data_IF_296502517276
#
_entry.id   IF_296502517276
#
_cell.length_a   1.000
_cell.length_b   1.000
_cell.length_c   1.000
_cell.angle_alpha   90.00
_cell.angle_beta   90.00
_cell.angle_gamma   90.00
#
_symmetry.space_group_name_H-M   'P 1'
#
loop_
_entity.id
_entity.type
_entity.pdbx_description
1 polymer ?
#
# COMPACT_ATOMS: atom_id res chain seq x y z
N UNK A 1 4.00 -2.38 -12.37
CA UNK A 1 3.40 -3.88 -12.87
C UNK A 1 2.05 -3.91 -13.50
N UNK A 2 1.38 -4.25 -14.15
CA UNK A 2 0.45 -4.47 -15.21
C UNK A 2 -0.41 -5.30 -15.06
N UNK A 3 0.31 -6.17 -14.03
CA UNK A 3 -0.82 -7.44 -14.17
C UNK A 3 -0.79 -8.06 -13.05
N UNK A 4 -2.00 -9.09 -12.28
CA UNK A 4 -1.89 -9.58 -10.85
C UNK A 4 -0.76 -10.79 -11.25
N UNK A 5 -0.23 -11.45 -12.53
CA UNK A 5 0.31 -12.40 -12.55
C UNK A 5 1.53 -11.59 -12.30
N UNK A 6 2.35 -10.86 -12.74
CA UNK A 6 3.65 -10.03 -12.54
C UNK A 6 3.76 -9.81 -10.99
N UNK A 7 2.44 -9.01 -10.79
CA UNK A 7 2.65 -8.62 -9.16
C UNK A 7 2.60 -9.75 -8.20
N UNK A 8 2.21 -11.20 -8.46
CA UNK A 8 2.53 -12.25 -7.35
C UNK A 8 3.18 -13.08 -7.94
N UNK A 9 3.76 -12.99 -8.93
CA UNK A 9 5.39 -14.07 -9.44
C UNK A 9 6.47 -12.46 -8.93
N UNK A 10 6.81 -11.66 -8.47
CA UNK A 10 7.60 -10.97 -7.70
C UNK A 10 7.41 -10.84 -6.47
N UNK A 11 6.37 -10.89 -6.03
CA UNK A 11 5.74 -11.17 -4.71
C UNK A 11 6.57 -12.59 -4.12
N UNK A 12 6.58 -14.00 -4.89
CA UNK A 12 6.76 -14.88 -4.58
C UNK A 12 8.24 -15.93 -5.33
N UNK A 13 9.13 -14.81 -5.57
CA UNK A 13 10.29 -15.32 -5.82
C UNK A 13 10.92 -15.74 -4.07
N UNK A 14 11.90 -16.75 -5.27
CA UNK A 14 12.96 -16.97 -3.59
C UNK A 14 13.80 -15.82 -3.17
N UNK A 15 14.49 -15.01 -3.70
CA UNK A 15 15.08 -13.77 -3.10
C UNK A 15 13.81 -12.91 -1.79
N UNK A 16 12.46 -12.87 -2.44
CA UNK A 16 11.93 -12.01 -2.08
C UNK A 16 11.10 -12.56 -0.76
N UNK A 17 10.96 -13.96 -0.77
CA UNK A 17 10.70 -14.65 0.79
C UNK A 17 11.39 -14.85 1.81
N UNK A 18 13.00 -14.81 1.33
CA UNK A 18 14.03 -15.36 2.12
C UNK A 18 14.04 -13.64 2.69
N UNK A 19 13.69 -12.39 1.72
CA UNK A 19 14.68 -11.19 2.44
C UNK A 19 13.31 -10.70 3.30
N UNK A 20 12.49 -11.37 2.92
CA UNK A 20 11.06 -11.12 4.09
C UNK A 20 10.86 -11.72 5.06
N UNK A 21 11.40 -13.06 5.38
CA UNK A 21 12.01 -13.91 6.38
C UNK A 21 13.42 -13.25 7.32
N UNK A 22 14.33 -13.00 6.64
CA UNK A 22 15.04 -12.00 7.77
C UNK A 22 14.76 -11.32 8.06
N UNK A 23 14.06 -10.38 7.12
CA UNK A 23 13.51 -8.74 8.05
C UNK A 23 12.94 -8.74 9.31
N UNK A 24 11.64 -10.29 9.60
CA UNK A 24 11.27 -10.24 10.34
C UNK A 24 11.75 -11.18 11.58
N UNK A 25 12.84 -11.68 11.13
CA UNK A 25 13.82 -12.09 12.08
C UNK A 25 14.64 -11.41 13.09
N UNK A 26 14.48 -9.86 12.85
CA UNK A 26 15.49 -8.65 12.83
C UNK A 26 16.75 -8.34 12.14
N UNK A 27 16.46 -8.63 10.69
CA UNK A 27 17.59 -8.31 10.00
C UNK A 27 16.99 -6.93 9.10
N UNK A 28 16.97 -5.82 9.61
CA UNK A 28 16.50 -4.80 8.90
C UNK A 28 17.12 -4.42 7.80
N UNK A 29 18.52 -5.03 7.26
CA UNK A 29 19.07 -4.39 6.29
C UNK A 29 18.25 -5.20 4.99
N UNK A 30 17.73 -6.53 5.49
CA UNK A 30 17.16 -7.40 4.35
C UNK A 30 15.53 -6.67 3.91
N UNK A 31 15.26 -5.82 4.73
CA UNK A 31 14.01 -5.09 4.31
C UNK A 31 14.64 -4.05 2.88
N UNK A 32 16.14 -3.77 2.79
CA UNK A 32 16.02 -2.86 1.66
C UNK A 32 15.96 -3.10 0.13
N UNK A 33 16.08 -5.16 0.33
CA UNK A 33 16.21 -5.26 -0.60
C UNK A 33 14.83 -6.46 -1.47
N UNK A 34 13.78 -5.93 -0.27
CA UNK A 34 12.71 -6.25 -0.79
C UNK A 34 12.08 -5.59 -2.21
N UNK A 35 11.26 -5.83 -2.42
CA UNK A 35 10.48 -5.41 -4.24
C UNK A 35 9.80 -4.55 -3.52
N UNK A 36 10.30 -3.27 -4.14
CA UNK A 36 9.16 -1.55 -3.81
C UNK A 36 7.79 -1.66 -4.74
N UNK A 37 6.97 -1.03 -4.28
CA UNK A 37 6.02 -0.62 -5.07
C UNK A 37 5.56 0.64 -4.97
N UNK A 38 5.36 1.14 -5.29
CA UNK A 38 4.05 2.67 -5.33
C UNK A 38 2.84 2.98 -6.05
N UNK A 39 1.99 2.74 -5.44
CA UNK A 39 0.53 3.42 -5.36
C UNK A 39 0.01 4.32 -5.73
N UNK A 40 0.48 5.74 -5.56
CA UNK A 40 -0.45 6.98 -5.72
C UNK A 40 -0.14 7.55 -6.88
N UNK A 41 1.04 7.31 -7.67
CA UNK A 41 1.26 8.36 -8.47
C UNK A 41 1.83 7.50 -9.76
N UNK A 42 1.47 8.30 -10.56
CA UNK A 42 1.84 7.75 -12.60
C UNK A 42 3.32 7.96 -12.39
N UNK A 43 4.66 7.51 -13.35
CA UNK A 43 5.61 7.67 -13.22
C UNK A 43 5.96 8.94 -14.20
N UNK A 44 7.12 9.47 -13.75
CA UNK A 44 7.07 10.65 -14.89
C UNK A 44 8.27 10.21 -16.22
N UNK A 45 8.60 11.16 -16.78
CA UNK A 45 9.40 11.10 -17.72
C UNK A 45 10.54 10.10 -17.57
N UNK A 46 10.45 9.10 -18.26
CA UNK A 46 11.68 7.51 -18.34
C UNK A 46 11.32 6.72 -17.01
N UNK A 47 9.92 6.75 -16.98
CA UNK A 47 9.52 5.56 -16.06
C UNK A 47 9.93 5.86 -14.03
N UNK A 48 10.28 7.02 -13.68
CA UNK A 48 10.84 7.45 -12.27
C UNK A 48 10.37 7.91 -11.61
N UNK A 49 9.92 7.14 -10.45
CA UNK A 49 9.13 8.70 -9.53
C UNK A 49 10.07 9.50 -8.94
N UNK A 50 11.27 9.85 -9.37
CA UNK A 50 11.74 11.20 -9.11
C UNK A 50 10.96 11.94 -9.99
N UNK A 51 10.10 13.10 -9.70
CA UNK A 51 9.39 14.25 -10.06
C UNK A 51 8.58 13.80 -10.84
N UNK A 52 7.50 12.84 -10.51
CA UNK A 52 6.43 12.15 -10.74
C UNK A 52 5.36 13.86 -9.78
N UNK A 53 4.44 13.89 -10.70
CA UNK A 53 3.41 15.10 -9.99
C UNK A 53 2.43 14.41 -10.10
N UNK A 54 2.04 13.61 -10.96
CA UNK A 54 0.21 13.09 -11.45
C UNK A 54 0.30 11.74 -10.82
N UNK A 55 -1.44 12.06 -9.93
CA UNK A 55 -1.65 10.79 -8.94
C UNK A 55 -1.83 10.11 -10.19
N UNK A 56 -1.97 8.98 -9.40
CA UNK A 56 -2.48 7.68 -9.96
C UNK A 56 -4.20 6.96 -9.65
N UNK A 57 -4.66 6.30 -9.86
CA UNK A 57 -6.06 6.11 -9.94
C UNK A 57 -6.07 5.61 -8.53
N UNK A 58 -5.19 5.21 -7.84
CA UNK A 58 -5.30 4.24 -6.16
C UNK A 58 -4.13 5.66 -4.95
N UNK A 59 -4.51 5.26 -3.94
CA UNK A 59 -3.69 5.75 -2.83
C UNK A 59 -3.08 4.58 -2.10
N UNK A 60 -2.07 4.65 -1.57
CA UNK A 60 -1.16 4.07 -1.18
C UNK A 60 -1.25 4.33 0.85
N UNK A 61 -1.45 3.59 1.72
CA UNK A 61 -2.09 3.73 3.18
C UNK A 61 -0.38 2.74 3.98
N UNK A 62 0.26 3.24 4.62
CA UNK A 62 0.76 2.87 5.47
C UNK A 62 0.70 3.08 6.71
N UNK A 63 0.10 1.90 7.52
CA UNK A 63 -0.04 1.83 9.04
C UNK A 63 1.00 1.05 9.75
N UNK A 64 1.98 2.17 10.81
CA UNK A 64 2.36 1.33 11.48
C UNK A 64 2.26 1.38 12.79
N UNK A 65 2.43 0.03 13.19
CA UNK A 65 2.08 0.38 15.07
C UNK A 65 2.76 0.00 16.11
N UNK A 66 3.39 0.78 17.00
CA UNK A 66 4.28 0.14 18.39
C UNK A 66 4.14 -0.74 19.07
N UNK A 67 4.73 -1.69 18.98
CA UNK A 67 4.79 -3.14 19.25
C UNK A 67 4.64 -3.14 21.06
N UNK A 68 5.20 -1.98 21.60
CA UNK A 68 4.90 -1.92 22.88
C UNK A 68 3.58 -1.45 23.47
N UNK A 69 2.65 -0.91 22.37
CA UNK A 69 0.51 -0.91 22.70
C UNK A 69 0.47 -2.27 23.68
N UNK A 70 -0.24 -2.17 24.36
CA UNK A 70 -0.96 -2.93 25.44
C UNK A 70 -1.88 -3.63 24.29
N UNK A 71 -2.38 -3.15 23.48
CA UNK A 71 -3.64 -3.73 22.99
C UNK A 71 -2.77 -4.08 20.88
N UNK A 72 -1.43 -4.38 21.05
CA UNK A 72 -0.61 -4.45 19.74
C UNK A 72 -0.98 -5.81 19.11
N UNK A 73 -1.29 -6.77 19.89
CA UNK A 73 -1.44 -8.36 19.43
C UNK A 73 -2.96 -7.99 18.75
N UNK A 74 -4.05 -7.85 19.40
CA UNK A 74 -5.14 -7.16 19.37
C UNK A 74 -5.26 -6.64 18.06
N UNK A 75 -4.91 -5.56 17.73
CA UNK A 75 -4.72 -4.67 16.93
C UNK A 75 -4.51 -5.63 15.40
N UNK A 76 -3.61 -6.65 15.32
CA UNK A 76 -2.89 -6.73 13.94
C UNK A 76 -3.63 -8.02 14.01
N UNK A 77 -4.54 -8.90 15.09
CA UNK A 77 -5.29 -9.77 14.90
C UNK A 77 -6.43 -9.44 14.10
N UNK A 78 -7.12 -8.10 14.63
CA UNK A 78 -8.49 -7.79 14.39
C UNK A 78 -8.47 -6.45 13.01
N UNK A 79 -7.66 -6.06 12.61
CA UNK A 79 -7.48 -5.36 11.77
C UNK A 79 -8.10 -5.68 10.29
N UNK A 80 -7.45 -7.09 10.01
CA UNK A 80 -7.78 -7.61 8.62
C UNK A 80 -9.15 -7.62 8.18
N UNK A 81 -10.11 -8.59 9.23
CA UNK A 81 -11.31 -8.46 8.83
C UNK A 81 -12.41 -7.51 8.88
N UNK A 82 -11.81 -5.84 9.50
CA UNK A 82 -12.11 -5.26 9.85
C UNK A 82 -11.80 -4.37 8.41
N UNK A 83 -10.64 -3.94 7.99
CA UNK A 83 -10.63 -3.41 6.58
C UNK A 83 -10.95 -4.16 5.27
N UNK A 84 -11.34 -5.73 5.72
CA UNK A 84 -11.92 -6.22 4.39
C UNK A 84 -13.32 -6.22 4.32
N UNK A 85 -14.21 -5.93 6.05
CA UNK A 85 -15.41 -5.90 5.93
C UNK A 85 -15.98 -4.42 5.72
N UNK A 86 -15.16 -3.58 5.33
CA UNK A 86 -15.43 -2.15 4.85
C UNK A 86 -15.04 -2.08 3.72
N UNK A 87 -14.58 -3.22 2.55
CA UNK A 87 -13.95 -3.06 1.77
C UNK A 87 -14.42 -2.08 0.04
N UNK A 88 -15.87 -2.28 0.35
CA UNK A 88 -16.61 -1.81 -0.52
C UNK A 88 -16.66 -0.04 -0.64
N UNK A 89 -16.64 0.64 0.71
CA UNK A 89 -17.17 1.59 1.28
C UNK A 89 -15.68 2.56 1.12
N UNK A 90 -14.79 1.86 1.30
CA UNK A 90 -13.22 2.23 1.64
C UNK A 90 -12.93 2.12 0.05
N UNK A 91 -13.26 1.01 -1.14
CA UNK A 91 -12.60 1.25 -2.10
C UNK A 91 -11.67 0.66 -2.63
N UNK A 92 -11.11 -1.15 -1.56
CA UNK A 92 -10.27 -1.53 -1.14
C UNK A 92 -9.73 -2.63 -2.13
N UNK A 93 -8.30 -2.29 -2.67
CA UNK A 93 -7.74 -2.88 -3.89
C UNK A 93 -6.72 -4.09 -3.15
N UNK A 94 -5.66 -3.30 -2.07
CA UNK A 94 -5.00 -4.46 -1.71
C UNK A 94 -4.82 -3.80 -0.13
N UNK A 95 -4.82 -5.38 0.48
CA UNK A 95 -4.14 -5.11 1.89
C UNK A 95 -3.30 -6.00 2.29
N UNK A 96 -1.84 -5.88 2.42
CA UNK A 96 -1.02 -7.01 3.02
C UNK A 96 -0.71 -6.48 4.24
N UNK A 97 0.28 -7.50 4.85
CA UNK A 97 1.07 -7.53 6.53
C UNK A 97 2.34 -6.62 5.81
N UNK A 98 2.70 -5.93 6.46
CA UNK A 98 4.01 -5.60 6.07
C UNK A 98 5.53 -6.60 6.96
N UNK A 99 6.51 -5.90 6.52
CA UNK A 99 7.80 -6.63 7.06
C UNK A 99 7.95 -6.71 8.50
N UNK A 100 7.36 -5.63 8.59
CA UNK A 100 7.58 -5.44 10.57
C UNK A 100 6.50 -5.08 11.25
N UNK A 101 5.55 -4.51 11.60
CA UNK A 101 4.83 -4.02 12.57
C UNK A 101 3.40 -3.29 12.08
N UNK A 102 2.74 -3.29 10.81
CA UNK A 102 1.67 -3.01 10.61
C UNK A 102 1.54 -3.56 9.16
N UNK A 103 0.63 -2.84 8.51
CA UNK A 103 0.00 -3.12 7.22
C UNK A 103 0.09 -2.14 5.87
N UNK A 104 0.20 -2.52 4.64
CA UNK A 104 -0.28 -1.57 3.75
C UNK A 104 -1.51 -1.41 2.88
N UNK A 105 -2.36 -0.29 2.84
CA UNK A 105 -3.48 -0.72 2.12
C UNK A 105 -3.29 0.22 1.25
N UNK A 106 -4.05 0.10 -0.20
CA UNK A 106 -4.28 0.24 -1.32
C UNK A 106 -5.60 0.09 -1.51
N UNK A 107 -6.22 1.49 -1.29
CA UNK A 107 -7.92 2.18 -1.65
C UNK A 107 -8.07 2.59 -3.02
N UNK A 108 -9.01 2.60 -3.83
CA UNK A 108 -9.25 3.62 -4.62
C UNK A 108 -9.56 4.91 -4.60
N UNK A 109 -8.76 5.89 -5.55
CA UNK A 109 -8.59 7.48 -5.03
C UNK A 109 -10.24 8.05 -5.61
N UNK A 110 -10.01 9.06 -4.52
CA UNK A 110 -11.53 9.72 -4.51
C UNK A 110 -10.65 11.03 -5.13
N UNK A 111 -11.54 11.13 -6.45
CA UNK A 111 -10.86 12.49 -6.96
C UNK A 111 -11.28 13.65 -6.73
N UNK A 112 -12.41 14.08 -5.79
CA UNK A 112 -12.42 15.11 -4.75
C UNK A 112 -11.63 15.74 -3.92
N UNK A 113 -10.75 14.31 -3.43
CA UNK A 113 -10.22 14.84 -2.48
C UNK A 113 -8.53 15.07 -2.74
N UNK A 114 -8.05 15.67 -2.31
CA UNK A 114 -6.57 16.22 -2.14
C UNK A 114 -5.97 14.45 -1.72
N UNK A 115 -4.42 13.72 -2.14
CA UNK A 115 -3.75 12.75 -1.52
C UNK A 115 -3.85 12.75 -0.05
N UNK A 116 -3.95 14.01 0.58
CA UNK A 116 -3.74 14.21 2.19
C UNK A 116 -5.13 13.51 2.67
N UNK A 117 -6.34 14.37 2.20
CA UNK A 117 -7.57 14.04 2.21
C UNK A 117 -7.63 12.75 1.99
N UNK A 118 -7.76 12.08 1.32
CA UNK A 118 -8.04 10.80 1.11
C UNK A 118 -7.33 10.15 2.09
N UNK A 119 -5.99 9.68 2.82
CA UNK A 119 -5.41 9.30 3.22
C UNK A 119 -6.39 9.75 5.13
N UNK A 120 -6.64 10.71 5.31
CA UNK A 120 -7.69 11.59 6.72
C UNK A 120 -8.44 10.65 6.17
N UNK A 121 -9.34 10.78 5.73
CA UNK A 121 -10.86 9.88 4.82
C UNK A 121 -10.55 8.64 5.64
N UNK A 122 -9.45 7.77 4.88
CA UNK A 122 -9.31 6.42 5.18
C UNK A 122 -8.92 5.98 6.78
N UNK A 123 -8.45 6.75 7.31
CA UNK A 123 -8.02 6.67 8.52
C UNK A 123 -9.33 6.86 9.43
N UNK A 124 -10.08 7.68 9.59
CA UNK A 124 -11.37 7.68 9.86
C UNK A 124 -12.19 6.86 9.74
N UNK A 125 -12.29 6.60 8.52
CA UNK A 125 -12.93 5.05 8.16
C UNK A 125 -12.70 4.20 9.46
N UNK A 126 -11.57 4.02 9.03
CA UNK A 126 -10.72 2.41 9.30
C UNK A 126 -10.51 2.74 11.18
N UNK A 127 -10.75 4.08 11.20
CA UNK A 127 -10.59 4.36 13.04
C UNK A 127 -8.44 4.36 13.84
N UNK A 128 -7.68 4.20 12.61
CA UNK A 128 -6.36 4.38 12.63
C UNK A 128 -5.74 5.66 12.05
N UNK A 129 -4.26 5.61 13.14
CA UNK A 129 -3.55 6.69 12.48
C UNK A 129 -2.62 5.72 11.65
N UNK A 130 -2.02 7.18 10.44
CA UNK A 130 -1.46 6.33 8.93
C UNK A 130 -0.01 7.35 9.40
N UNK A 131 1.19 6.61 8.45
CA UNK A 131 2.33 6.71 8.52
C UNK A 131 2.30 8.46 7.61
N UNK A 132 2.47 9.43 8.09
CA UNK A 132 2.61 10.48 7.11
C UNK A 132 3.83 10.52 6.40
N UNK A 133 4.32 9.85 6.23
CA UNK A 133 5.12 9.75 4.56
C UNK A 133 4.38 9.36 3.97
N UNK A 134 3.46 8.59 3.53
CA UNK A 134 1.95 8.40 2.78
C UNK A 134 1.76 9.85 1.98
N UNK A 135 1.80 11.01 2.32
CA UNK A 135 1.37 12.03 1.99
C UNK A 135 2.20 12.32 0.98
N UNK A 136 3.31 12.12 0.60
CA UNK A 136 4.16 12.25 -0.50
C UNK A 136 3.47 11.32 -1.77
N UNK A 137 3.26 11.40 -2.63
CA UNK A 137 2.39 10.64 -3.48
C UNK A 137 3.77 9.68 -4.23
N UNK A 138 4.85 10.16 -4.49
CA UNK A 138 5.89 9.10 -4.51
C UNK A 138 6.31 8.17 -3.32
N UNK A 139 5.78 7.74 -2.37
CA UNK A 139 6.49 6.90 -1.86
C UNK A 139 6.42 5.67 -1.71
N UNK A 140 7.50 4.66 -1.67
CA UNK A 140 7.21 3.40 -2.00
C UNK A 140 7.11 2.53 -1.06
N UNK A 141 6.44 1.41 -1.20
CA UNK A 141 6.30 0.83 -0.27
C UNK A 141 6.91 -0.45 -0.17
N UNK A 142 7.68 -1.36 0.53
CA UNK A 142 8.81 -2.61 0.70
C UNK A 142 7.38 -3.52 1.02
N UNK A 143 7.00 -4.30 -0.28
CA UNK A 143 6.00 -5.36 -0.30
C UNK A 143 6.73 -6.76 0.29
N UNK A 144 5.78 -7.65 1.11
CA UNK A 144 5.87 -8.81 1.01
C UNK A 144 5.63 -10.09 0.47
N UNK A 145 5.60 -11.03 0.97
CA UNK A 145 5.31 -12.32 0.04
C UNK A 145 3.69 -12.50 -0.72
N UNK A 146 3.75 -12.93 -1.63
CA UNK A 146 2.05 -13.82 -2.32
C UNK A 146 1.39 -14.52 -1.38
N UNK A 147 2.05 -15.20 -0.30
CA UNK A 147 1.04 -16.16 0.66
C UNK A 147 -0.16 -15.51 1.56
N UNK A 148 -0.53 -16.31 1.74
CA UNK A 148 -2.42 -16.07 2.23
C UNK A 148 -2.16 -15.35 3.57
N UNK A 149 -1.07 -15.60 4.48
CA UNK A 149 -0.64 -14.81 5.39
C UNK A 149 -0.26 -13.47 5.50
N UNK A 150 0.23 -12.84 4.08
CA UNK A 150 1.00 -11.26 3.63
C UNK A 150 0.14 -11.03 2.92
N UNK A 151 -0.64 -11.73 1.73
CA UNK A 151 -0.86 -10.81 0.68
C UNK A 151 -2.46 -11.01 1.52
N UNK A 152 -3.29 -10.40 2.09
CA UNK A 152 -4.77 -10.57 2.82
C UNK A 152 -5.69 -9.88 1.86
N UNK A 153 -5.60 -9.41 0.82
CA UNK A 153 -6.62 -8.78 -0.18
C UNK A 153 -6.26 -8.07 -1.22
N UNK A 154 -6.70 -8.79 -2.55
CA UNK A 154 -5.80 -8.31 -3.92
C UNK A 154 -7.19 -8.45 -4.75
N UNK A 155 -7.11 -6.82 -5.38
CA UNK A 155 -8.51 -6.36 -6.45
C UNK A 155 -8.17 -6.22 -7.91
N UNK A 156 -8.70 -6.77 -8.63
CA UNK A 156 -7.67 -6.73 -10.04
C UNK A 156 -7.65 -5.40 -10.90
N UNK A 157 -8.71 -4.38 -10.06
CA UNK A 157 -9.06 -3.21 -10.35
C UNK A 157 -7.71 -2.19 -9.98
N UNK A 158 -6.42 -3.02 -9.11
CA UNK A 158 -5.93 -2.49 -8.84
C UNK A 158 -4.64 -1.74 -10.28
N UNK A 159 -4.65 -2.99 -11.26
CA UNK A 159 -4.10 -3.31 -12.27
C UNK A 159 -4.91 -2.84 -13.83
N UNK A 160 -5.95 -2.98 -13.35
CA UNK A 160 -6.76 -1.96 -15.00
C UNK A 160 -7.97 -1.11 -14.56
N UNK A 161 -7.55 -0.08 -13.06
CA UNK A 161 -8.17 0.89 -13.29
C UNK A 161 -8.12 2.25 -14.13
N UNK A 162 -7.02 2.48 -15.05
CA UNK A 162 -7.32 3.15 -16.01
C UNK A 162 -6.33 4.06 -16.22
N UNK A 163 -5.95 4.55 -16.70
CA UNK A 163 -5.37 5.90 -16.87
C UNK A 163 -6.23 7.29 -16.00
N UNK A 164 -5.68 8.29 -15.43
CA UNK A 164 -6.56 9.04 -14.51
C UNK A 164 -6.84 10.35 -15.45
N UNK A 165 -7.92 10.59 -15.72
CA UNK A 165 -8.45 11.97 -16.30
C UNK A 165 -7.39 13.10 -16.43
N UNK A 166 -7.66 14.22 -17.36
CA UNK A 166 -6.38 15.12 -17.29
C UNK A 166 -7.76 16.39 -16.58
N UNK A 167 -8.78 15.71 -15.79
CA UNK A 167 -9.62 16.77 -15.15
C UNK A 167 -9.41 16.82 -13.73
N UNK A 168 -8.65 15.41 -13.62
CA UNK A 168 -8.40 14.73 -12.31
C UNK A 168 -7.50 16.03 -11.65
N UNK A 169 -8.16 16.37 -10.21
CA UNK A 169 -7.32 17.56 -9.62
C UNK A 169 -5.96 17.38 -9.20
N UNK A 170 -5.25 16.30 -9.36
CA UNK A 170 -4.32 15.86 -9.42
C UNK A 170 -3.11 16.35 -10.52
N UNK A 171 -3.60 16.63 -11.93
CA UNK A 171 -2.96 16.88 -12.99
C UNK A 171 -3.04 18.15 -12.71
N UNK A 172 -3.71 19.60 -12.15
CA UNK A 172 -3.77 20.46 -12.03
C UNK A 172 -2.70 21.14 -10.97
N UNK A 173 -2.58 20.24 -9.62
CA UNK A 173 -1.67 20.30 -8.40
C UNK A 173 -0.12 19.95 -8.82
#
# INVERSE_FOLDING_TARGET
VKSREEYLRLRNSGNQIANVSEARNGNIEAKRDLVQMNYSCLPASGGLLRGATRQSNSVGMDLDFDPTRPDYDQLMAELPAKVIGMKDELGLLMLERSATKGFHIVFRRRTEMSQVENLEWASRLIGVEFDKGAKDITRVFYTTTASADDLLFLDDELFTGGEPTDESPSAVQ
#
